data_IF_634002788422
#
_entry.id   IF_634002788422
#
_cell.length_a   1.000
_cell.length_b   1.000
_cell.length_c   1.000
_cell.angle_alpha   90.00
_cell.angle_beta   90.00
_cell.angle_gamma   90.00
#
_symmetry.space_group_name_H-M   'P 1'
#
loop_
_entity.id
_entity.type
_entity.pdbx_description
1 polymer ?
#
# COMPACT_ATOMS: atom_id res chain seq x y z
N UNK A 1 16.14 5.30 12.42
CA UNK A 1 14.77 4.24 12.77
C UNK A 1 14.72 4.08 14.22
N UNK A 2 15.82 3.05 14.66
CA UNK A 2 15.96 2.74 16.26
C UNK A 2 15.14 4.10 17.20
N UNK A 3 15.91 5.33 16.76
CA UNK A 3 15.47 6.23 17.83
C UNK A 3 14.04 6.83 17.44
N UNK A 4 13.39 6.31 16.78
CA UNK A 4 11.84 6.87 16.30
C UNK A 4 10.94 5.63 17.15
N UNK A 5 11.33 4.77 16.77
CA UNK A 5 10.04 3.54 17.56
C UNK A 5 11.04 3.69 19.09
N UNK A 6 11.63 4.19 19.55
CA UNK A 6 11.77 4.45 21.27
C UNK A 6 11.67 5.96 21.48
N UNK A 7 10.55 6.50 20.80
CA UNK A 7 10.30 8.24 21.18
C UNK A 7 8.81 7.85 21.71
N UNK A 8 9.26 8.65 23.02
CA UNK A 8 7.88 8.75 23.97
C UNK A 8 6.98 9.56 23.67
N UNK A 9 7.32 10.80 23.21
CA UNK A 9 6.66 12.27 22.47
C UNK A 9 7.07 12.22 21.45
N UNK A 10 6.36 13.01 20.74
CA UNK A 10 6.91 13.98 19.31
C UNK A 10 7.85 14.45 19.07
N UNK A 11 8.67 14.80 18.17
CA UNK A 11 9.83 16.04 17.81
C UNK A 11 9.43 17.24 18.04
N UNK A 12 8.13 17.56 17.65
CA UNK A 12 7.14 18.79 17.89
C UNK A 12 5.73 18.15 18.21
N UNK A 13 5.33 18.97 18.65
CA UNK A 13 4.22 19.09 19.07
C UNK A 13 2.59 18.55 17.98
N UNK A 14 2.19 18.06 18.02
CA UNK A 14 1.24 17.51 16.14
C UNK A 14 0.20 16.71 17.13
N UNK A 15 -1.07 16.67 16.36
CA UNK A 15 -2.06 15.60 16.81
C UNK A 15 -1.99 14.40 16.57
N UNK A 16 -0.90 14.26 15.92
CA UNK A 16 -0.80 12.55 15.47
C UNK A 16 0.00 11.32 16.14
N UNK A 17 0.78 12.25 17.21
CA UNK A 17 1.73 11.14 17.95
C UNK A 17 3.11 11.28 17.77
N UNK A 18 3.41 9.76 17.92
CA UNK A 18 4.80 9.45 17.96
C UNK A 18 4.98 8.73 16.67
N UNK A 19 4.30 8.49 15.79
CA UNK A 19 4.68 7.49 14.45
C UNK A 19 4.08 8.41 13.75
N UNK A 20 3.75 9.66 13.58
CA UNK A 20 3.66 10.70 12.68
C UNK A 20 4.68 10.69 11.68
N UNK A 21 4.50 10.45 10.20
CA UNK A 21 6.02 11.03 9.04
C UNK A 21 6.89 11.95 9.47
N UNK A 22 5.98 13.05 9.83
CA UNK A 22 6.43 14.13 10.20
C UNK A 22 7.80 13.91 11.12
N UNK A 23 7.76 13.33 12.16
CA UNK A 23 8.89 13.20 13.10
C UNK A 23 9.91 12.63 12.28
N UNK A 24 9.92 12.06 11.12
CA UNK A 24 10.74 11.36 10.42
C UNK A 24 11.30 12.45 9.51
N UNK A 25 10.51 13.10 8.86
CA UNK A 25 11.31 14.39 8.32
C UNK A 25 11.87 15.48 9.08
N UNK A 26 11.68 15.52 10.39
CA UNK A 26 12.04 16.16 11.19
C UNK A 26 13.49 15.43 11.82
N UNK A 27 13.27 14.55 11.74
CA UNK A 27 15.19 13.39 12.63
C UNK A 27 15.67 13.44 11.30
N UNK A 28 15.29 13.59 9.76
CA UNK A 28 16.07 13.80 9.01
C UNK A 28 16.95 15.51 8.92
N UNK A 29 16.56 15.83 9.73
CA UNK A 29 16.77 17.45 9.60
C UNK A 29 16.09 18.44 8.53
N UNK A 30 14.88 18.37 8.33
CA UNK A 30 13.81 18.99 7.38
C UNK A 30 12.85 19.52 8.10
N UNK A 31 12.24 20.67 7.68
CA UNK A 31 11.32 21.01 8.63
C UNK A 31 10.22 20.27 7.84
N UNK A 32 8.73 19.97 8.55
CA UNK A 32 7.67 18.88 8.06
C UNK A 32 7.23 19.87 7.09
N UNK A 33 6.84 21.55 7.59
CA UNK A 33 6.29 21.89 6.75
C UNK A 33 6.03 22.32 5.57
N UNK A 34 7.55 21.62 4.65
CA UNK A 34 8.02 21.97 3.53
C UNK A 34 8.29 20.78 2.78
N UNK A 35 7.50 19.37 3.13
CA UNK A 35 7.75 17.95 2.84
C UNK A 35 6.16 17.13 3.12
N UNK A 36 5.57 16.85 2.02
CA UNK A 36 4.22 16.09 2.53
C UNK A 36 4.42 15.13 3.08
N UNK A 37 3.78 14.84 4.07
CA UNK A 37 4.00 14.07 5.25
C UNK A 37 3.02 13.94 5.91
N UNK A 38 1.75 13.75 5.59
CA UNK A 38 0.78 13.29 6.04
C UNK A 38 0.48 11.74 5.90
N UNK A 39 0.93 11.61 7.28
CA UNK A 39 0.81 9.98 7.44
C UNK A 39 1.18 9.56 8.64
N UNK A 40 1.01 8.57 8.94
CA UNK A 40 1.44 7.52 10.51
C UNK A 40 2.28 6.12 9.88
N UNK A 41 3.35 6.03 10.45
CA UNK A 41 3.85 4.77 9.92
C UNK A 41 3.46 3.47 11.30
N UNK A 42 3.75 2.13 11.24
CA UNK A 42 3.77 1.04 11.87
C UNK A 42 4.50 -0.12 11.09
N UNK A 43 3.92 -0.86 12.56
CA UNK A 43 5.23 -2.35 11.89
C UNK A 43 6.55 -2.33 11.32
N UNK A 44 7.29 -1.34 12.11
CA UNK A 44 8.66 -0.87 11.82
C UNK A 44 9.82 -2.36 12.28
N UNK A 45 10.15 -2.87 11.26
CA UNK A 45 10.93 -3.90 11.51
C UNK A 45 12.37 -4.08 10.75
N UNK A 46 13.29 -4.75 11.42
CA UNK A 46 14.51 -4.25 11.01
C UNK A 46 15.22 -5.72 10.62
N UNK A 47 15.42 -6.60 9.28
CA UNK A 47 15.56 -7.89 9.14
C UNK A 47 17.28 -7.67 8.36
N UNK A 48 18.14 -8.57 9.17
CA UNK A 48 19.22 -7.83 8.44
C UNK A 48 19.69 -6.71 7.85
N UNK A 49 19.49 -6.09 6.60
CA UNK A 49 19.89 -4.64 6.18
C UNK A 49 18.43 -4.35 5.56
N UNK A 50 17.08 -5.26 5.75
CA UNK A 50 16.49 -4.37 5.19
C UNK A 50 15.67 -3.88 6.14
N UNK A 51 14.80 -2.82 6.06
CA UNK A 51 13.91 -1.76 6.97
C UNK A 51 12.47 -2.27 6.10
N UNK A 52 11.62 -2.50 6.67
CA UNK A 52 10.16 -2.47 6.59
C UNK A 52 9.56 -2.01 7.46
N UNK A 53 8.33 -1.44 7.08
CA UNK A 53 7.18 -0.60 7.66
C UNK A 53 6.08 -0.93 6.87
N UNK A 54 4.69 -0.60 7.63
CA UNK A 54 3.15 0.07 6.80
C UNK A 54 3.19 1.78 6.91
N UNK A 55 2.62 2.31 6.06
CA UNK A 55 2.20 4.03 6.51
C UNK A 55 1.25 3.70 6.41
N UNK A 56 0.24 4.59 7.16
CA UNK A 56 -1.09 4.98 6.50
C UNK A 56 -1.30 6.46 6.23
N UNK A 57 -1.57 6.84 4.33
CA UNK A 57 -1.30 8.05 4.35
C UNK A 57 -3.01 8.63 3.92
N UNK A 58 -2.57 10.11 3.44
CA UNK A 58 -4.10 10.50 3.17
C UNK A 58 -3.72 10.81 1.55
N UNK A 59 -4.70 9.95 0.69
CA UNK A 59 -4.90 9.77 -0.70
C UNK A 59 -3.88 9.34 -1.34
N UNK A 60 -2.75 9.51 -1.22
CA UNK A 60 -1.47 8.57 -1.82
C UNK A 60 -0.19 8.48 -1.31
N UNK A 61 0.64 7.64 -1.23
CA UNK A 61 1.76 7.49 -0.89
C UNK A 61 3.06 8.42 -0.94
N UNK A 62 3.47 9.07 0.38
CA UNK A 62 4.41 10.35 0.87
C UNK A 62 5.41 10.68 -0.23
N UNK A 63 5.62 10.30 -1.24
CA UNK A 63 6.56 10.12 -2.46
C UNK A 63 7.47 11.41 -2.49
N UNK A 64 7.58 12.50 -0.99
CA UNK A 64 8.60 13.58 -0.92
C UNK A 64 9.01 13.12 0.37
N UNK A 65 8.64 12.28 1.30
CA UNK A 65 9.34 11.75 1.78
C UNK A 65 9.72 10.52 1.55
N UNK A 66 9.62 9.63 0.90
CA UNK A 66 10.04 8.70 0.43
C UNK A 66 12.16 9.73 -0.63
N UNK A 67 11.73 10.35 -1.27
CA UNK A 67 12.58 11.30 -1.86
C UNK A 67 13.86 12.04 -0.96
N UNK A 68 13.17 12.50 -0.17
CA UNK A 68 14.14 12.86 1.02
C UNK A 68 15.14 11.67 1.59
N UNK A 69 14.85 10.62 1.61
CA UNK A 69 15.51 9.01 2.54
C UNK A 69 15.99 9.15 1.50
N UNK A 70 15.72 8.98 0.20
CA UNK A 70 16.86 8.89 -1.03
C UNK A 70 17.81 9.65 -1.09
N UNK A 71 18.04 11.13 -0.96
CA UNK A 71 18.58 12.24 -0.63
C UNK A 71 19.84 11.95 -0.13
N UNK A 72 19.43 11.62 1.53
CA UNK A 72 19.76 11.59 2.55
C UNK A 72 20.83 10.11 3.16
N UNK A 73 20.08 9.07 2.17
CA UNK A 73 20.65 7.72 1.88
C UNK A 73 21.19 7.50 0.35
N UNK A 74 21.74 7.50 -0.34
CA UNK A 74 21.64 7.47 -1.82
C UNK A 74 22.06 6.03 -1.73
N UNK A 75 22.39 5.10 -0.72
CA UNK A 75 23.02 3.92 -1.54
C UNK A 75 21.88 2.94 -1.10
N UNK A 76 20.23 3.39 -0.55
CA UNK A 76 19.04 2.31 -0.02
C UNK A 76 18.46 2.48 -1.80
N UNK A 77 17.55 1.31 -1.85
CA UNK A 77 16.43 1.23 -2.82
C UNK A 77 15.32 1.54 -1.92
N UNK A 78 14.39 1.58 -2.24
CA UNK A 78 13.30 1.71 -1.97
C UNK A 78 12.24 1.12 -2.73
N UNK A 79 11.53 -0.17 -2.05
CA UNK A 79 10.12 -0.90 -2.78
C UNK A 79 9.12 -0.82 -1.81
N UNK A 80 8.46 -0.57 -2.85
CA UNK A 80 7.05 -0.01 -2.40
C UNK A 80 5.83 -1.32 -2.80
N UNK A 81 5.00 -1.25 -2.10
CA UNK A 81 3.39 -1.32 -2.58
C UNK A 81 2.58 -0.41 -2.11
N UNK A 82 1.58 0.29 -2.94
CA UNK A 82 0.55 1.55 -2.37
C UNK A 82 -1.13 1.10 -3.13
N UNK A 83 -2.18 1.13 -1.77
CA UNK A 83 -3.38 0.78 -1.89
C UNK A 83 -3.95 2.14 -1.84
N UNK A 84 -4.56 2.08 -2.65
CA UNK A 84 -5.96 3.04 -2.59
C UNK A 84 -7.03 2.87 -2.90
N UNK A 85 -8.11 2.71 -2.24
CA UNK A 85 -9.51 1.84 -3.02
C UNK A 85 -10.25 2.74 -3.41
N UNK A 86 -10.43 4.18 -2.55
CA UNK A 86 -11.04 4.87 -3.03
C UNK A 86 -10.64 6.26 -4.48
N UNK A 87 -9.45 5.64 -5.06
CA UNK A 87 -8.97 6.31 -6.24
C UNK A 87 -8.67 5.75 -7.02
N UNK A 88 -8.69 4.02 -6.81
CA UNK A 88 -8.20 2.89 -7.80
C UNK A 88 -7.09 2.97 -7.79
N UNK A 89 -6.23 3.35 -6.58
CA UNK A 89 -4.36 3.26 -7.14
C UNK A 89 -4.08 1.69 -6.18
N UNK A 90 -3.87 1.15 -7.07
CA UNK A 90 -2.81 -0.18 -7.38
C UNK A 90 -1.28 0.21 -7.74
N UNK A 91 -0.38 0.29 -6.74
CA UNK A 91 0.74 0.35 -7.40
C UNK A 91 2.12 -0.51 -6.48
N UNK A 92 3.03 -1.09 -7.56
CA UNK A 92 4.41 -1.38 -7.03
C UNK A 92 5.37 -1.09 -7.73
N UNK A 93 6.42 -1.02 -7.10
CA UNK A 93 7.82 -1.14 -7.95
C UNK A 93 8.36 -2.15 -7.91
N UNK A 94 8.43 -3.15 -6.94
CA UNK A 94 9.42 -4.53 -6.98
C UNK A 94 8.61 -5.72 -6.99
N UNK A 95 8.91 -6.30 -7.93
CA UNK A 95 7.98 -7.80 -8.18
C UNK A 95 9.20 -8.73 -7.31
N UNK A 96 9.94 -8.88 -6.33
CA UNK A 96 10.85 -9.74 -5.32
C UNK A 96 10.24 -9.53 -4.36
N UNK A 97 9.78 -8.23 -3.77
CA UNK A 97 9.18 -7.98 -2.62
C UNK A 97 7.76 -8.30 -2.03
N UNK A 98 7.30 -7.56 -3.56
CA UNK A 98 5.57 -7.78 -4.05
C UNK A 98 5.22 -8.61 -5.33
N UNK A 99 5.27 -9.69 -4.94
CA UNK A 99 4.98 -10.88 -6.16
C UNK A 99 3.94 -10.77 -6.61
N UNK A 100 2.78 -10.37 -5.95
CA UNK A 100 1.42 -10.69 -6.45
C UNK A 100 0.91 -9.15 -7.29
N UNK A 101 0.16 -9.80 -8.52
CA UNK A 101 -0.37 -8.37 -9.25
C UNK A 101 -1.28 -8.21 -9.14
N UNK A 102 -2.42 -9.34 -8.54
CA UNK A 102 -4.03 -9.19 -8.29
C UNK A 102 -4.36 -8.78 -6.97
N UNK A 103 -5.54 -7.85 -6.62
CA UNK A 103 -5.81 -8.62 -5.35
C UNK A 103 -7.73 -8.37 -5.74
N UNK A 104 -8.24 -9.29 -4.64
CA UNK A 104 -9.55 -9.58 -4.89
C UNK A 104 -9.84 -9.33 -3.56
N UNK A 105 -10.68 -8.48 -3.45
CA UNK A 105 -11.94 -7.95 -1.80
C UNK A 105 -12.75 -8.76 -1.71
N UNK A 106 -13.31 -9.55 -1.03
CA UNK A 106 -14.25 -9.97 -0.80
C UNK A 106 -15.19 -9.90 0.80
N UNK A 107 -15.28 -8.34 0.70
CA UNK A 107 -16.06 -7.23 1.96
C UNK A 107 -15.20 -7.92 2.80
N UNK A 108 -14.67 -8.83 3.36
CA UNK A 108 -14.21 -9.16 4.86
C UNK A 108 -12.62 -9.38 4.00
N UNK A 109 -12.29 -9.58 3.26
CA UNK A 109 -10.63 -10.82 3.21
C UNK A 109 -10.35 -10.06 1.95
N UNK A 110 -9.12 -9.18 1.78
CA UNK A 110 -8.42 -9.02 0.49
C UNK A 110 -7.61 -10.31 0.10
N UNK A 111 -7.71 -10.55 -1.13
CA UNK A 111 -6.90 -12.08 -1.13
C UNK A 111 -5.80 -11.96 -2.35
N UNK A 112 -4.97 -11.60 -2.05
CA UNK A 112 -3.51 -11.31 -3.12
C UNK A 112 -3.03 -12.82 -4.31
N UNK A 113 -3.06 -12.38 -4.98
CA UNK A 113 -2.96 -13.41 -6.70
C UNK A 113 -1.88 -13.47 -6.85
N UNK A 114 -0.56 -14.18 -7.91
CA UNK A 114 0.43 -14.13 -8.24
C UNK A 114 -0.06 -13.64 -9.58
N UNK A 115 -0.74 -14.15 -10.32
CA UNK A 115 -1.67 -14.45 -11.39
C UNK A 115 -2.78 -14.34 -11.99
N UNK A 116 -2.91 -13.67 -13.25
CA UNK A 116 -4.67 -13.47 -13.74
C UNK A 116 -5.04 -14.49 -13.45
N UNK A 117 -5.01 -16.10 -13.28
CA UNK A 117 -5.51 -16.97 -13.66
C UNK A 117 -6.20 -18.02 -12.47
N UNK A 118 -5.02 -17.22 -11.28
CA UNK A 118 -5.48 -17.48 -10.09
C UNK A 118 -6.63 -16.67 -9.33
N UNK A 119 -6.54 -15.18 -9.88
CA UNK A 119 -7.47 -14.61 -9.34
C UNK A 119 -8.87 -14.90 -10.07
N UNK A 120 -9.04 -15.02 -11.53
CA UNK A 120 -9.85 -15.78 -11.81
C UNK A 120 -10.48 -17.08 -11.57
N UNK A 121 -9.50 -17.90 -11.32
CA UNK A 121 -10.22 -18.74 -10.37
C UNK A 121 -10.99 -19.01 -9.41
N UNK A 122 -10.72 -18.31 -8.49
CA UNK A 122 -10.99 -17.70 -7.33
C UNK A 122 -12.38 -16.63 -7.53
N UNK A 123 -12.69 -16.04 -8.63
CA UNK A 123 -14.06 -15.58 -8.78
C UNK A 123 -14.84 -16.85 -9.50
N UNK A 124 -14.03 -17.45 -10.15
CA UNK A 124 -15.08 -18.39 -10.82
C UNK A 124 -15.47 -19.97 -9.71
N UNK A 125 -14.66 -19.65 -8.46
CA UNK A 125 -15.21 -20.01 -7.53
C UNK A 125 -16.37 -19.42 -6.91
N UNK A 126 -16.15 -18.45 -6.21
CA UNK A 126 -16.79 -17.69 -5.59
C UNK A 126 -18.56 -17.28 -6.71
N UNK A 127 -18.81 -16.99 -7.64
CA UNK A 127 -19.78 -16.76 -8.03
C UNK A 127 -20.34 -18.49 -8.81
N UNK A 128 -20.04 -19.37 -8.45
CA UNK A 128 -20.19 -20.80 -8.69
C UNK A 128 -20.01 -20.81 -10.92
N UNK A 129 -19.18 -20.10 -11.35
CA UNK A 129 -19.39 -20.06 -13.07
C UNK A 129 -17.59 -20.00 -13.37
N UNK A 130 -18.16 -20.51 -14.71
CA UNK A 130 -16.38 -20.91 -15.04
C UNK A 130 -16.50 -19.80 -16.48
N UNK A 131 -15.69 -18.61 -16.02
CA UNK A 131 -15.32 -17.39 -16.52
C UNK A 131 -13.75 -17.47 -17.82
N UNK A 132 -14.56 -17.48 -18.89
CA UNK A 132 -13.67 -17.37 -20.14
C UNK A 132 -12.66 -16.72 -19.80
N UNK A 133 -12.19 -15.45 -19.29
CA UNK A 133 -11.72 -14.23 -18.99
C UNK A 133 -11.90 -13.30 -17.94
N UNK A 134 -11.05 -12.66 -17.44
CA UNK A 134 -11.14 -11.64 -16.61
C UNK A 134 -12.69 -10.58 -16.85
N UNK A 135 -12.37 -10.08 -17.65
CA UNK A 135 -13.31 -8.91 -18.96
C UNK A 135 -14.56 -9.70 -18.62
N UNK A 136 -14.73 -10.78 -18.75
CA UNK A 136 -16.45 -11.42 -18.24
C UNK A 136 -16.43 -11.80 -16.64
N UNK A 137 -15.76 -11.44 -16.24
CA UNK A 137 -15.95 -12.31 -14.97
C UNK A 137 -16.02 -10.78 -13.83
N UNK A 138 -15.06 -9.63 -14.61
CA UNK A 138 -15.64 -8.01 -14.47
C UNK A 138 -16.60 -7.59 -14.90
N UNK A 139 -16.97 -8.28 -15.51
CA UNK A 139 -19.15 -7.72 -16.13
C UNK A 139 -20.08 -8.33 -14.95
N UNK A 140 -19.69 -9.59 -14.20
CA UNK A 140 -20.61 -9.61 -13.27
C UNK A 140 -20.02 -9.29 -11.89
N UNK A 141 -19.19 -8.99 -11.16
CA UNK A 141 -18.59 -7.96 -10.28
C UNK A 141 -19.29 -6.70 -10.48
N UNK A 142 -19.34 -6.27 -11.47
CA UNK A 142 -20.17 -5.09 -11.59
C UNK A 142 -21.47 -5.09 -11.13
N UNK A 143 -21.77 -5.90 -12.18
CA UNK A 143 -23.37 -5.90 -11.44
C UNK A 143 -23.86 -6.70 -11.01
N UNK A 144 -23.18 -7.40 -9.99
CA UNK A 144 -23.39 -7.93 -8.39
C UNK A 144 -22.65 -6.73 -7.13
N UNK A 145 -21.91 -5.69 -7.50
CA UNK A 145 -21.71 -4.81 -6.26
C UNK A 145 -22.97 -3.51 -6.90
N UNK A 146 -23.49 -3.16 -7.95
CA UNK A 146 -24.38 -2.62 -8.36
C UNK A 146 -26.18 -2.90 -7.53
N UNK A 147 -26.25 -4.41 -7.68
CA UNK A 147 -27.34 -5.44 -6.50
C UNK A 147 -27.55 -4.47 -5.31
N UNK A 148 -26.56 -4.22 -4.93
CA UNK A 148 -26.14 -4.62 -3.36
C UNK A 148 -25.93 -5.70 -2.69
N UNK A 149 -25.82 -6.84 -3.22
CA UNK A 149 -26.00 -8.46 -2.87
C UNK A 149 -24.74 -9.05 -2.94
N UNK A 150 -23.67 -8.37 -2.37
CA UNK A 150 -22.36 -8.96 -2.06
C UNK A 150 -21.48 -8.25 -2.52
N UNK A 151 -20.59 -7.54 -2.16
CA UNK A 151 -19.39 -6.63 -2.77
C UNK A 151 -18.03 -7.34 -2.67
N UNK A 152 -17.78 -7.31 -4.28
CA UNK A 152 -16.02 -7.95 -5.07
C UNK A 152 -15.58 -7.02 -5.58
N UNK A 153 -14.41 -6.70 -5.28
CA UNK A 153 -13.62 -5.31 -6.08
C UNK A 153 -12.31 -6.77 -6.52
N UNK A 154 -11.91 -6.03 -7.58
CA UNK A 154 -10.59 -7.22 -8.38
C UNK A 154 -9.84 -5.70 -9.14
N UNK A 155 -8.45 -5.73 -8.47
CA UNK A 155 -7.92 -4.46 -8.89
C UNK A 155 -5.89 -5.41 -9.41
N UNK A 156 -5.94 -4.83 -10.07
CA UNK A 156 -4.42 -4.77 -10.72
C UNK A 156 -3.59 -4.29 -10.23
N UNK A 157 -2.25 -5.01 -10.04
CA UNK A 157 -1.22 -3.73 -9.57
C UNK A 157 -0.68 -3.33 -10.56
N UNK A 158 -0.43 -2.28 -11.05
CA UNK A 158 0.25 -1.21 -12.35
C UNK A 158 2.08 -1.26 -11.38
N UNK A 159 2.84 -1.52 -12.34
CA UNK A 159 4.22 -0.86 -12.10
C UNK A 159 4.68 0.05 -12.26
N UNK A 160 5.78 0.46 -11.39
CA UNK A 160 5.72 1.89 -11.57
C UNK A 160 7.39 1.90 -11.46
N UNK A 161 8.02 3.15 -12.13
CA UNK A 161 9.46 2.94 -11.86
C UNK A 161 9.65 4.21 -10.58
#
# INVERSE_FOLDING_TARGET
>A
MKRLQEMKEPLKPNGFGTTWLGNLVEDLGVDFNKVQCRGSWDCLELDDDILSFRTETAWYRCTEVEDLIKEKYPSIDIAFRCEEPGMAIYEKNNNVFFPEDYVVDYEDDDIYYLMESEALQSLSDFFGIDFKDMDEAMILVRENNDKDDGRVWVNKYEFVE
#
